data_IF_986712514589
#
_entry.id   IF_986712514589
#
_cell.length_a   1.000
_cell.length_b   1.000
_cell.length_c   1.000
_cell.angle_alpha   90.00
_cell.angle_beta   90.00
_cell.angle_gamma   90.00
#
_symmetry.space_group_name_H-M   'P 1'
#
loop_
_entity.id
_entity.type
_entity.pdbx_description
1 polymer ?
#
# COMPACT_ATOMS: atom_id res chain seq x y z
N UNK A 1 -51.65 9.76 49.42
CA UNK A 1 -53.24 9.23 49.15
C UNK A 1 -53.08 8.15 47.97
N UNK A 2 -53.32 6.88 47.79
CA UNK A 2 -54.85 6.62 47.15
C UNK A 2 -55.35 7.07 45.94
N UNK A 3 -56.29 6.98 44.75
CA UNK A 3 -56.83 5.33 44.95
C UNK A 3 -56.53 4.73 43.53
N UNK A 4 -56.59 3.19 43.83
CA UNK A 4 -56.29 2.24 42.45
C UNK A 4 -58.31 2.10 41.99
N UNK A 5 -58.10 1.74 40.74
CA UNK A 5 -59.38 1.26 40.60
C UNK A 5 -59.31 0.55 39.48
N UNK A 6 -59.98 -0.60 39.26
CA UNK A 6 -59.67 -1.78 38.15
C UNK A 6 -61.34 -2.58 38.10
N UNK A 7 -61.61 -3.15 36.92
CA UNK A 7 -61.42 -3.56 35.90
C UNK A 7 -62.62 -3.98 34.67
N UNK A 8 -62.01 -4.78 33.74
CA UNK A 8 -62.81 -5.63 32.58
C UNK A 8 -63.00 -4.53 31.28
N UNK A 9 -63.59 -5.34 30.31
CA UNK A 9 -63.70 -6.30 29.59
C UNK A 9 -63.24 -6.59 28.23
N UNK A 10 -62.99 -8.24 28.10
CA UNK A 10 -62.99 -8.45 27.05
C UNK A 10 -63.10 -8.03 25.33
N UNK A 11 -62.40 -8.26 24.31
CA UNK A 11 -62.44 -8.66 23.50
C UNK A 11 -61.57 -9.47 22.21
N UNK A 12 -61.83 -10.52 21.94
CA UNK A 12 -60.64 -11.72 21.07
C UNK A 12 -61.31 -11.34 19.92
N UNK A 13 -59.99 -10.44 19.04
CA UNK A 13 -59.43 -11.35 17.65
C UNK A 13 -57.93 -11.81 17.28
N UNK A 14 -57.93 -12.78 16.80
CA UNK A 14 -56.94 -13.55 16.20
C UNK A 14 -55.57 -12.98 15.49
N UNK A 15 -54.78 -12.34 15.75
CA UNK A 15 -53.48 -11.99 15.03
C UNK A 15 -52.30 -12.76 15.99
N UNK A 16 -51.73 -13.46 14.51
CA UNK A 16 -50.23 -13.89 14.65
C UNK A 16 -48.91 -13.70 15.89
N UNK A 17 -48.63 -14.53 16.16
CA UNK A 17 -47.65 -15.16 17.48
C UNK A 17 -46.37 -13.93 16.38
N UNK A 18 -45.76 -12.81 17.41
CA UNK A 18 -44.39 -12.25 16.81
C UNK A 18 -43.64 -12.23 18.14
N UNK A 19 -42.52 -12.64 18.12
CA UNK A 19 -41.84 -12.55 19.66
C UNK A 19 -41.11 -11.40 19.60
N UNK A 20 -41.79 -10.42 20.76
CA UNK A 20 -41.73 -9.11 21.63
C UNK A 20 -40.44 -8.74 21.74
N UNK A 21 -39.44 -8.54 21.11
CA UNK A 21 -37.71 -8.48 21.92
C UNK A 21 -37.79 -7.34 22.48
N UNK A 22 -38.29 -6.56 23.54
CA UNK A 22 -38.16 -5.41 24.51
C UNK A 22 -36.20 -5.09 24.19
N UNK A 23 -36.16 -4.01 23.59
CA UNK A 23 -35.12 -3.20 23.89
C UNK A 23 -35.34 -1.78 24.57
N UNK A 24 -34.27 -2.08 25.31
CA UNK A 24 -34.15 -1.19 26.60
C UNK A 24 -33.66 -0.06 25.93
N UNK A 25 -33.88 1.47 25.62
CA UNK A 25 -34.18 2.34 24.65
C UNK A 25 -33.45 3.40 25.69
N UNK A 26 -31.69 3.86 25.58
CA UNK A 26 -31.55 4.54 26.37
C UNK A 26 -31.54 5.88 25.42
N UNK A 27 -32.74 7.23 25.74
CA UNK A 27 -32.78 8.34 25.20
C UNK A 27 -31.53 9.59 26.09
N UNK A 28 -30.46 9.87 25.38
CA UNK A 28 -29.44 10.98 25.55
C UNK A 28 -29.95 12.08 25.00
N UNK A 29 -30.47 12.86 25.42
CA UNK A 29 -30.88 14.28 24.60
C UNK A 29 -29.57 15.32 24.81
N UNK A 30 -29.15 15.35 23.75
CA UNK A 30 -28.58 16.72 23.52
C UNK A 30 -29.02 17.55 22.51
N UNK A 31 -28.96 19.06 23.50
CA UNK A 31 -29.63 20.24 22.38
C UNK A 31 -28.35 20.95 22.12
N UNK A 32 -28.21 21.83 21.20
CA UNK A 32 -27.43 22.44 20.80
C UNK A 32 -28.28 23.55 19.48
N UNK A 33 -27.99 24.87 19.56
CA UNK A 33 -28.58 26.05 18.89
C UNK A 33 -30.15 25.92 19.19
N UNK A 34 -30.95 25.35 19.93
CA UNK A 34 -32.17 25.78 20.14
C UNK A 34 -32.65 23.97 19.24
N UNK A 35 -32.16 23.60 18.57
CA UNK A 35 -32.63 22.24 18.13
C UNK A 35 -32.80 20.90 18.63
N UNK A 36 -33.89 20.27 19.02
CA UNK A 36 -33.87 18.60 19.61
C UNK A 36 -33.54 17.73 18.62
N UNK A 37 -32.28 17.50 18.66
CA UNK A 37 -31.71 16.43 17.83
C UNK A 37 -32.17 14.81 18.20
N UNK A 38 -33.06 14.10 17.52
CA UNK A 38 -33.01 12.48 18.08
C UNK A 38 -32.20 11.68 17.48
N UNK A 39 -30.92 11.36 17.84
CA UNK A 39 -29.99 10.39 17.14
C UNK A 39 -30.20 9.07 17.80
N UNK A 40 -30.80 8.06 16.73
CA UNK A 40 -31.43 6.46 17.62
C UNK A 40 -29.77 6.01 17.23
N UNK A 41 -29.39 5.14 18.42
CA UNK A 41 -28.32 4.96 18.36
C UNK A 41 -28.32 3.09 18.68
N UNK A 42 -28.17 2.16 17.78
CA UNK A 42 -28.55 0.95 17.67
C UNK A 42 -27.51 0.26 18.30
N UNK A 43 -27.79 -0.35 19.42
CA UNK A 43 -26.90 -1.64 20.14
C UNK A 43 -26.59 -2.26 19.39
N UNK A 44 -26.39 -2.82 18.74
CA UNK A 44 -26.06 -4.19 17.84
C UNK A 44 -25.32 -4.77 19.06
N UNK A 45 -25.91 -5.92 19.56
CA UNK A 45 -25.66 -7.05 20.02
C UNK A 45 -25.15 -8.00 19.10
N UNK A 46 -24.25 -8.84 19.35
CA UNK A 46 -23.80 -10.08 18.32
C UNK A 46 -25.11 -10.63 17.81
N UNK A 47 -25.41 -10.64 17.05
CA UNK A 47 -25.84 -11.75 16.43
C UNK A 47 -24.64 -13.27 16.00
N UNK A 48 -24.98 -14.33 16.33
CA UNK A 48 -23.52 -15.15 15.98
C UNK A 48 -24.08 -15.75 14.11
N UNK A 49 -23.00 -14.87 13.51
CA UNK A 49 -22.57 -14.88 12.39
C UNK A 49 -22.29 -16.33 11.26
N UNK A 50 -23.76 -17.19 11.32
CA UNK A 50 -23.23 -18.05 9.92
C UNK A 50 -22.85 -17.93 8.75
N UNK A 51 -21.64 -17.78 8.88
CA UNK A 51 -21.06 -17.64 7.67
C UNK A 51 -21.52 -18.61 6.73
N UNK A 52 -22.08 -18.17 5.43
CA UNK A 52 -22.89 -18.40 4.48
C UNK A 52 -21.31 -17.69 3.78
N UNK A 53 -20.06 -19.06 3.48
CA UNK A 53 -19.15 -18.58 2.56
C UNK A 53 -19.10 -18.29 1.29
N UNK A 54 -20.55 -18.38 1.05
CA UNK A 54 -20.61 -18.35 -0.67
C UNK A 54 -20.81 -16.45 -1.27
N UNK A 55 -20.89 -15.62 -0.28
CA UNK A 55 -21.31 -14.36 -0.32
C UNK A 55 -21.17 -12.80 -0.56
N UNK A 56 -20.15 -13.00 0.11
CA UNK A 56 -19.36 -11.89 1.13
C UNK A 56 -17.82 -11.96 0.56
N UNK A 57 -17.32 -10.86 1.31
CA UNK A 57 -15.85 -10.61 1.41
C UNK A 57 -15.33 -9.44 2.07
N UNK A 58 -13.96 -9.33 2.17
CA UNK A 58 -13.42 -7.94 2.80
C UNK A 58 -13.11 -7.68 2.10
N UNK A 59 -13.12 -6.28 1.97
CA UNK A 59 -12.82 -4.96 0.95
C UNK A 59 -11.87 -3.53 2.24
N UNK A 60 -10.31 -3.70 1.70
CA UNK A 60 -10.10 -2.48 2.01
C UNK A 60 -9.88 -1.05 1.48
N UNK A 61 -10.20 -0.29 1.48
CA UNK A 61 -10.29 1.15 0.80
C UNK A 61 -9.54 2.10 1.04
N UNK A 62 -7.82 1.73 0.24
CA UNK A 62 -6.89 2.56 1.00
C UNK A 62 -6.60 4.07 -0.04
N UNK A 63 -6.75 5.07 0.88
CA UNK A 63 -6.09 6.45 0.26
C UNK A 63 -4.55 7.01 0.47
N UNK A 64 -3.98 7.04 -0.47
CA UNK A 64 -2.79 7.00 -0.84
C UNK A 64 -2.01 8.71 -0.63
N UNK A 65 -1.72 9.19 0.63
CA UNK A 65 -1.22 10.88 0.29
C UNK A 65 -0.30 10.99 0.45
N UNK A 66 0.94 11.85 -0.44
CA UNK A 66 1.86 12.61 -0.41
C UNK A 66 1.75 13.83 0.04
N UNK A 67 2.13 14.10 1.49
CA UNK A 67 2.53 15.14 2.06
C UNK A 67 3.09 16.23 1.07
N UNK A 68 3.86 17.84 1.24
CA UNK A 68 4.10 18.63 0.74
C UNK A 68 5.59 18.04 0.45
N UNK A 69 6.20 17.76 1.65
CA UNK A 69 7.55 17.49 1.58
C UNK A 69 7.84 16.38 0.71
N UNK A 70 6.88 15.21 0.73
CA UNK A 70 7.08 14.36 -0.58
C UNK A 70 7.26 14.65 -2.20
N UNK A 71 5.76 15.65 -2.16
CA UNK A 71 6.01 16.39 -3.44
C UNK A 71 7.06 17.24 -3.87
N UNK A 72 7.39 18.29 -2.51
CA UNK A 72 8.47 19.00 -3.04
C UNK A 72 9.82 18.41 -3.30
N UNK A 73 10.11 17.10 -2.99
CA UNK A 73 10.57 16.18 -3.39
C UNK A 73 10.92 15.86 -4.89
N UNK A 74 10.30 15.18 -5.24
CA UNK A 74 9.39 15.31 -6.72
C UNK A 74 9.94 16.08 -7.30
N UNK A 75 9.40 17.31 -7.03
CA UNK A 75 9.68 18.49 -7.81
C UNK A 75 10.99 18.92 -8.06
N UNK A 76 11.85 18.55 -7.21
CA UNK A 76 13.60 18.90 -7.24
C UNK A 76 13.99 17.65 -8.10
N UNK A 77 13.72 16.31 -8.16
CA UNK A 77 14.02 15.50 -8.99
C UNK A 77 13.25 15.81 -10.67
N UNK A 78 12.40 16.20 -10.88
CA UNK A 78 11.98 17.03 -12.37
C UNK A 78 12.44 18.21 -12.50
N UNK A 79 13.42 18.55 -12.00
CA UNK A 79 13.86 19.89 -12.20
C UNK A 79 12.86 21.43 -11.94
N UNK A 80 11.93 21.11 -10.97
CA UNK A 80 10.98 22.10 -10.72
C UNK A 80 9.98 22.24 -11.21
N UNK A 81 9.28 21.29 -12.30
CA UNK A 81 8.21 21.31 -13.35
C UNK A 81 6.75 20.79 -12.79
N UNK A 82 5.83 21.31 -12.25
CA UNK A 82 4.92 21.18 -11.37
C UNK A 82 4.21 19.82 -11.98
N UNK A 83 3.79 20.13 -12.90
CA UNK A 83 3.18 19.40 -13.75
C UNK A 83 3.52 17.50 -13.77
N UNK A 84 4.83 17.48 -13.97
CA UNK A 84 5.70 16.27 -14.13
C UNK A 84 5.90 15.67 -12.13
N UNK A 85 5.82 16.59 -11.45
CA UNK A 85 5.79 16.68 -10.33
C UNK A 85 4.87 15.90 -9.80
N UNK A 86 3.85 16.28 -10.33
CA UNK A 86 2.19 15.83 -9.62
C UNK A 86 2.11 14.28 -10.11
N UNK A 87 2.23 14.21 -11.60
CA UNK A 87 2.45 13.20 -12.55
C UNK A 87 3.07 11.73 -11.65
N UNK A 88 4.42 12.23 -11.74
CA UNK A 88 5.36 11.32 -11.03
C UNK A 88 5.45 11.15 -9.39
N UNK A 89 4.82 12.06 -8.27
CA UNK A 89 4.34 11.80 -7.28
C UNK A 89 3.02 10.99 -6.77
N UNK A 90 1.88 10.92 -8.30
CA UNK A 90 0.92 10.47 -7.98
C UNK A 90 0.98 8.65 -8.42
N UNK A 91 2.10 8.65 -9.54
CA UNK A 91 2.76 7.27 -9.77
C UNK A 91 3.53 6.87 -8.79
N UNK A 92 4.00 7.12 -7.92
CA UNK A 92 4.98 7.30 -6.70
C UNK A 92 3.77 6.57 -5.99
N UNK A 93 2.80 7.34 -5.49
CA UNK A 93 1.42 6.54 -4.48
C UNK A 93 1.02 5.64 -5.11
N UNK A 94 0.72 5.30 -6.15
CA UNK A 94 0.30 4.05 -7.23
C UNK A 94 1.06 2.61 -6.93
N UNK A 95 2.60 2.92 -7.15
CA UNK A 95 3.26 2.07 -7.01
C UNK A 95 3.84 1.35 -5.51
N UNK A 96 3.56 2.71 -4.92
CA UNK A 96 4.07 2.16 -3.11
C UNK A 96 2.58 1.71 -2.88
N UNK A 97 1.08 1.79 -3.34
CA UNK A 97 0.15 1.11 -2.75
C UNK A 97 0.49 -0.59 -3.60
N UNK A 98 0.52 -0.94 -4.69
CA UNK A 98 0.91 -1.42 -5.46
C UNK A 98 1.72 -2.68 -5.18
N UNK A 99 2.31 -2.36 -3.87
CA UNK A 99 3.71 -2.87 -3.69
C UNK A 99 3.17 -3.45 -2.07
N UNK A 100 2.18 -2.62 -1.22
CA UNK A 100 2.19 -3.23 0.22
C UNK A 100 0.86 -4.30 -0.36
N UNK A 101 0.11 -3.77 -1.84
CA UNK A 101 -1.11 -5.26 -2.23
C UNK A 101 -0.17 -6.70 -2.04
N UNK A 102 0.65 -6.43 -3.09
CA UNK A 102 1.54 -7.36 -3.37
C UNK A 102 2.37 -8.67 -2.09
N UNK A 103 2.27 -7.66 -1.13
CA UNK A 103 2.89 -8.07 0.39
C UNK A 103 1.86 -8.65 0.84
N UNK A 104 0.81 -8.18 0.82
CA UNK A 104 -0.59 -8.36 1.51
C UNK A 104 -1.57 -9.51 1.00
N UNK A 105 -1.59 -10.21 -0.31
CA UNK A 105 -1.92 -10.68 -1.16
C UNK A 105 -0.84 -12.16 -1.27
N UNK A 106 0.54 -11.98 -1.41
CA UNK A 106 1.51 -12.78 -0.53
C UNK A 106 1.24 -13.68 0.27
N UNK A 107 0.63 -12.76 1.45
CA UNK A 107 0.41 -13.81 2.79
C UNK A 107 -0.94 -14.35 3.25
N UNK A 108 -1.65 -14.13 1.94
CA UNK A 108 -3.24 -14.55 2.43
C UNK A 108 -3.73 -14.76 3.77
N UNK A 109 -4.05 -14.14 4.29
CA UNK A 109 -4.80 -13.52 5.47
C UNK A 109 -5.56 -14.69 6.40
N UNK A 110 -6.49 -15.13 5.05
CA UNK A 110 -7.35 -16.50 5.50
C UNK A 110 -7.28 -17.08 3.87
N UNK A 111 -7.46 -18.57 4.49
CA UNK A 111 -7.19 -19.54 3.22
C UNK A 111 -8.60 -19.59 2.42
N UNK A 112 -10.24 -19.24 3.13
CA UNK A 112 -11.06 -19.30 2.31
C UNK A 112 -11.99 -17.68 2.45
N UNK A 113 -11.50 -16.80 2.83
CA UNK A 113 -12.25 -15.33 2.89
C UNK A 113 -11.27 -14.44 2.32
N UNK A 114 -11.56 -14.01 0.80
CA UNK A 114 -10.76 -12.74 0.17
C UNK A 114 -10.51 -11.31 0.65
N UNK A 115 -9.60 -11.09 1.26
CA UNK A 115 -9.10 -9.90 1.95
C UNK A 115 -8.78 -8.90 0.46
N UNK A 116 -9.11 -7.97 0.09
CA UNK A 116 -8.66 -7.33 -0.75
C UNK A 116 -8.28 -5.70 -1.03
N UNK A 117 -7.32 -5.50 -0.33
CA UNK A 117 -6.55 -4.16 -0.76
C UNK A 117 -7.28 -3.40 -2.14
N UNK A 118 -7.65 -2.41 -1.93
CA UNK A 118 -8.21 -1.67 -3.18
C UNK A 118 -7.52 -0.06 -3.00
N UNK A 119 -7.06 0.26 -3.89
CA UNK A 119 -7.05 1.76 -3.97
C UNK A 119 -8.03 3.38 -4.25
N UNK A 120 -8.40 3.54 -3.13
CA UNK A 120 -9.57 4.61 -3.23
C UNK A 120 -9.13 5.82 -4.02
N UNK A 121 -7.96 6.12 -3.66
CA UNK A 121 -7.76 7.39 -4.51
C UNK A 121 -6.29 7.84 -4.11
N UNK A 122 -5.30 8.50 -5.11
CA UNK A 122 -4.26 8.60 -4.53
C UNK A 122 -4.52 10.68 -4.34
N UNK A 123 -3.71 11.13 -3.29
CA UNK A 123 -3.68 12.69 -3.44
C UNK A 123 -2.32 13.38 -2.88
N UNK A 124 -2.05 14.21 -3.77
CA UNK A 124 -0.93 14.94 -3.55
C UNK A 124 -1.15 16.71 -2.88
N UNK A 125 -0.64 17.15 -2.00
CA UNK A 125 -0.77 18.00 -1.15
C UNK A 125 1.15 18.90 -1.77
N UNK A 126 0.11 19.63 -2.79
CA UNK A 126 0.93 20.70 -3.27
C UNK A 126 1.06 21.82 -3.17
N UNK A 127 0.94 22.53 -1.92
CA UNK A 127 0.43 23.70 -1.27
C UNK A 127 1.15 23.41 -0.12
N UNK A 128 1.58 24.20 0.64
CA UNK A 128 2.71 24.33 2.52
C UNK A 128 1.14 23.98 3.01
N UNK A 129 0.46 25.13 3.61
CA UNK A 129 -0.49 25.49 4.51
C UNK A 129 -1.59 23.98 4.32
N UNK A 130 -1.63 23.20 3.12
CA UNK A 130 -2.62 22.06 2.92
C UNK A 130 -2.29 20.91 3.69
N UNK A 131 -0.56 20.48 4.22
CA UNK A 131 -0.22 19.89 4.53
C UNK A 131 -0.40 19.51 6.01
N UNK A 132 -0.87 17.87 6.30
CA UNK A 132 -1.60 17.51 7.78
C UNK A 132 -0.92 18.33 9.01
N UNK A 133 0.88 17.95 8.39
CA UNK A 133 2.12 18.48 9.52
C UNK A 133 2.37 19.73 9.67
N UNK A 134 1.72 20.83 9.14
CA UNK A 134 1.65 22.17 8.74
C UNK A 134 1.89 22.92 10.58
N UNK A 135 0.93 22.57 11.21
CA UNK A 135 0.74 23.41 12.92
C UNK A 135 2.00 22.90 13.20
N UNK A 136 2.54 21.96 13.18
CA UNK A 136 3.90 20.85 14.13
C UNK A 136 5.54 22.39 12.95
N UNK A 137 5.29 22.45 11.92
CA UNK A 137 6.26 22.99 10.72
C UNK A 137 6.29 24.62 11.58
N UNK A 138 5.12 25.27 11.92
CA UNK A 138 4.75 26.30 12.43
C UNK A 138 5.75 27.10 14.01
N UNK A 139 5.22 25.74 15.36
CA UNK A 139 5.74 25.53 16.23
C UNK A 139 7.01 25.27 16.45
N UNK A 140 7.97 24.80 15.47
CA UNK A 140 9.16 24.47 15.56
C UNK A 140 9.91 25.81 14.63
N UNK A 141 9.26 27.04 13.78
CA UNK A 141 9.53 27.98 13.35
C UNK A 141 9.70 29.00 14.56
N UNK A 142 8.12 28.73 15.21
CA UNK A 142 8.37 29.85 16.03
C UNK A 142 9.08 30.07 17.64
N UNK A 143 9.70 28.68 17.60
CA UNK A 143 11.49 27.72 18.53
C UNK A 143 12.32 28.20 18.46
N UNK A 144 12.44 28.87 17.13
CA UNK A 144 13.75 28.94 16.59
C UNK A 144 15.16 27.68 16.41
N UNK A 145 13.97 26.48 16.51
CA UNK A 145 15.00 25.17 16.59
C UNK A 145 15.34 25.17 14.68
N UNK A 146 16.30 24.74 14.62
CA UNK A 146 16.51 24.92 13.50
C UNK A 146 15.90 23.22 12.67
N UNK A 147 15.65 22.66 13.37
CA UNK A 147 15.27 21.41 12.96
C UNK A 147 13.66 20.93 12.55
N UNK A 148 13.62 22.03 11.47
CA UNK A 148 12.31 21.38 11.09
C UNK A 148 11.96 20.47 10.27
N UNK A 149 12.79 19.79 10.66
CA UNK A 149 12.81 17.86 9.61
C UNK A 149 12.35 16.93 10.51
N UNK A 150 12.15 17.02 11.33
CA UNK A 150 11.95 16.25 12.55
C UNK A 150 10.75 16.09 13.30
N UNK A 151 10.12 14.71 13.72
CA UNK A 151 8.96 15.27 14.29
C UNK A 151 8.91 13.83 14.93
N UNK A 152 7.93 13.48 15.95
CA UNK A 152 7.72 12.44 17.07
C UNK A 152 6.68 11.96 16.49
N UNK A 153 6.70 10.68 16.49
CA UNK A 153 6.03 10.29 15.40
C UNK A 153 4.66 9.49 16.27
N UNK A 154 4.11 10.03 17.30
CA UNK A 154 2.87 9.85 17.76
C UNK A 154 2.10 11.32 17.39
N UNK A 155 2.59 12.05 17.93
CA UNK A 155 2.36 13.48 17.19
C UNK A 155 1.98 13.76 15.61
N UNK A 156 2.95 13.13 14.69
CA UNK A 156 2.53 12.89 13.28
C UNK A 156 1.31 12.18 13.18
N UNK A 157 1.01 11.41 13.80
CA UNK A 157 -0.12 10.82 13.37
C UNK A 157 -1.08 11.21 14.01
N UNK A 158 -0.90 11.90 15.17
CA UNK A 158 -2.19 12.50 15.86
C UNK A 158 -2.73 13.80 14.77
N UNK A 159 -1.28 14.51 14.50
CA UNK A 159 -1.79 15.82 13.45
C UNK A 159 -2.69 15.07 12.47
N UNK A 160 -2.16 14.27 11.74
CA UNK A 160 -3.44 13.37 10.48
C UNK A 160 -4.13 13.22 10.72
N UNK A 161 -4.53 12.65 11.92
CA UNK A 161 -5.99 12.34 11.67
C UNK A 161 -7.15 13.43 12.30
N UNK A 162 -6.68 14.08 13.13
CA UNK A 162 -6.87 15.58 13.03
C UNK A 162 -7.33 16.89 11.62
N UNK A 163 -6.63 16.68 10.98
CA UNK A 163 -6.33 16.70 9.68
C UNK A 163 -7.90 15.91 8.58
N UNK A 164 -7.75 14.96 9.00
CA UNK A 164 -9.18 13.93 8.38
C UNK A 164 -9.87 14.05 9.09
N UNK A 165 -10.38 14.02 10.68
CA UNK A 165 -11.24 15.23 10.79
C UNK A 165 -12.44 16.36 9.80
N UNK A 166 -11.21 17.38 10.13
CA UNK A 166 -11.66 18.86 9.70
C UNK A 166 -11.74 19.00 8.10
N UNK A 167 -10.82 18.20 7.59
CA UNK A 167 -10.86 18.24 5.98
C UNK A 167 -12.03 17.37 5.10
N UNK A 168 -12.43 16.41 6.49
CA UNK A 168 -13.16 14.97 5.81
C UNK A 168 -14.49 15.24 4.85
N UNK A 169 -14.54 16.59 4.64
CA UNK A 169 -15.50 17.10 3.27
C UNK A 169 -15.00 16.85 1.63
N UNK A 170 -13.64 16.94 2.07
CA UNK A 170 -12.74 17.38 0.99
C UNK A 170 -12.01 15.76 0.51
N UNK A 171 -11.58 14.93 1.46
CA UNK A 171 -10.99 13.83 1.76
C UNK A 171 -11.90 12.53 0.75
N UNK A 172 -11.50 11.51 -0.22
CA UNK A 172 -12.53 10.80 -0.44
C UNK A 172 -12.41 9.54 -0.08
N UNK A 173 -13.52 8.92 -0.01
CA UNK A 173 -14.25 7.75 0.98
C UNK A 173 -12.89 6.98 1.23
N UNK A 174 -12.60 6.28 2.24
CA UNK A 174 -12.27 5.17 2.27
C UNK A 174 -11.80 4.75 3.78
N UNK A 175 -11.10 3.59 4.30
CA UNK A 175 -11.66 2.74 5.39
C UNK A 175 -10.15 3.32 5.91
N UNK A 176 -8.80 3.22 5.51
CA UNK A 176 -7.62 3.72 5.56
C UNK A 176 -6.62 4.74 5.33
N UNK A 177 -6.20 5.61 5.84
CA UNK A 177 -5.34 6.74 5.16
C UNK A 177 -3.84 6.45 5.49
N UNK A 178 -3.18 6.35 4.42
CA UNK A 178 -1.60 6.34 4.61
C UNK A 178 -1.03 7.29 4.11
N UNK A 179 -0.40 8.23 4.98
CA UNK A 179 0.22 9.44 4.50
C UNK A 179 1.87 9.21 4.89
N UNK A 180 2.50 9.35 3.73
CA UNK A 180 3.97 9.64 3.14
C UNK A 180 4.35 11.04 3.58
N UNK A 181 5.54 11.06 4.29
CA UNK A 181 6.39 12.11 5.01
C UNK A 181 7.65 11.56 4.59
N UNK A 182 8.65 13.00 4.29
CA UNK A 182 10.45 12.85 4.20
C UNK A 182 10.15 13.79 5.52
N UNK A 183 9.54 13.71 6.84
CA UNK A 183 10.32 14.21 8.25
C UNK A 183 10.55 12.73 8.95
N UNK A 184 11.38 13.04 9.41
CA UNK A 184 12.39 11.92 10.00
C UNK A 184 11.39 11.64 10.93
N UNK A 185 10.92 10.74 11.63
CA UNK A 185 10.03 10.63 12.58
C UNK A 185 10.42 9.93 13.70
N UNK A 186 10.67 10.60 14.74
CA UNK A 186 11.44 9.97 16.24
C UNK A 186 10.57 9.32 16.48
N UNK A 187 11.14 8.27 17.16
CA UNK A 187 10.75 7.60 18.10
C UNK A 187 10.63 8.04 19.98
N UNK A 188 9.70 7.79 21.05
CA UNK A 188 9.18 8.24 22.16
C UNK A 188 10.78 8.38 23.23
N UNK A 189 12.15 7.92 22.48
CA UNK A 189 13.45 7.97 22.83
C UNK A 189 14.02 9.53 22.23
N UNK A 190 13.35 9.72 21.45
CA UNK A 190 13.89 11.39 20.50
C UNK A 190 14.76 10.76 19.52
N UNK A 191 15.05 9.32 19.35
CA UNK A 191 15.98 9.30 17.98
C UNK A 191 15.54 8.11 16.70
N UNK A 192 15.86 8.86 15.64
CA UNK A 192 15.57 8.49 14.53
C UNK A 192 15.24 6.89 14.26
N UNK A 193 14.84 6.09 14.84
CA UNK A 193 14.87 4.75 15.12
C UNK A 193 13.16 4.26 14.24
N UNK A 194 12.41 5.29 14.50
CA UNK A 194 10.50 5.10 14.02
C UNK A 194 10.75 5.53 12.48
N UNK A 195 10.49 4.46 11.53
CA UNK A 195 10.03 4.81 9.85
C UNK A 195 8.52 4.97 9.91
N UNK A 196 7.65 4.55 10.72
CA UNK A 196 6.24 5.12 10.34
C UNK A 196 5.31 4.99 12.21
N UNK A 197 4.10 5.24 12.02
CA UNK A 197 3.19 5.04 13.03
C UNK A 197 1.57 5.20 12.47
N UNK A 198 1.37 4.17 13.44
CA UNK A 198 -0.19 3.50 13.41
C UNK A 198 -0.36 3.26 14.95
N UNK A 199 -2.28 3.43 14.79
CA UNK A 199 -2.69 2.68 16.33
C UNK A 199 -2.71 1.84 15.95
N UNK A 200 -2.95 0.92 16.95
CA UNK A 200 -3.32 -0.78 16.99
C UNK A 200 -5.16 -1.06 16.55
N UNK A 201 -5.54 -1.59 16.24
CA UNK A 201 -7.21 -1.86 15.54
C UNK A 201 -8.01 -0.93 15.62
N UNK A 202 -7.64 -0.11 15.15
CA UNK A 202 -8.63 1.23 14.64
C UNK A 202 -9.14 1.36 13.00
N UNK A 203 -8.80 -0.09 12.22
CA UNK A 203 -9.00 0.30 10.98
C UNK A 203 -10.83 0.26 10.70
N UNK A 204 -11.74 0.49 11.40
CA UNK A 204 -13.13 0.83 10.77
C UNK A 204 -13.92 2.16 12.07
N UNK A 205 -12.39 2.81 12.44
CA UNK A 205 -12.56 4.31 13.04
C UNK A 205 -12.05 5.31 12.58
N UNK A 206 -13.02 6.32 12.03
CA UNK A 206 -12.46 7.51 11.66
C UNK A 206 -12.83 8.77 12.35
N UNK A 207 -11.84 9.16 12.95
CA UNK A 207 -10.37 9.33 11.94
C UNK A 207 -9.12 8.75 12.17
N UNK A 208 -9.10 8.00 13.34
CA UNK A 208 -8.10 7.43 14.00
C UNK A 208 -7.79 6.04 12.89
N UNK A 209 -8.06 5.62 11.99
CA UNK A 209 -7.83 4.61 11.03
C UNK A 209 -6.70 5.20 9.94
N UNK A 210 -4.96 5.63 10.07
CA UNK A 210 -4.60 6.54 9.37
C UNK A 210 -3.19 5.99 9.79
N UNK A 211 -2.31 6.20 8.93
CA UNK A 211 -1.13 5.69 9.64
C UNK A 211 0.16 6.97 8.60
N UNK A 212 1.33 7.11 9.46
CA UNK A 212 2.50 8.01 8.84
C UNK A 212 3.81 7.56 8.30
N UNK A 213 4.44 7.68 7.41
CA UNK A 213 5.01 6.63 6.64
C UNK A 213 6.31 7.57 6.53
N UNK A 214 7.56 7.38 6.75
CA UNK A 214 8.63 7.96 6.50
C UNK A 214 8.69 7.40 4.88
N UNK A 215 9.27 8.40 4.18
CA UNK A 215 9.77 8.19 2.45
C UNK A 215 10.99 7.74 2.60
N UNK A 216 11.57 6.87 3.07
CA UNK A 216 13.19 6.40 3.22
C UNK A 216 13.55 5.45 1.57
N UNK A 217 12.36 5.26 0.94
CA UNK A 217 12.55 5.27 -0.79
C UNK A 217 12.01 3.84 -1.08
N UNK A 218 11.43 3.78 -2.33
CA UNK A 218 10.68 2.73 -2.67
C UNK A 218 10.02 1.59 -2.25
N UNK A 219 10.84 0.08 -2.33
CA UNK A 219 10.54 -0.60 -1.26
C UNK A 219 10.28 -0.83 -0.03
N UNK A 220 11.24 0.03 0.82
CA UNK A 220 11.44 -0.21 1.90
C UNK A 220 10.15 1.05 2.16
N UNK A 221 9.95 2.26 2.47
CA UNK A 221 8.50 2.95 2.23
C UNK A 221 7.16 2.10 1.95
N UNK A 222 7.10 0.92 1.17
CA UNK A 222 5.90 -0.07 0.92
C UNK A 222 6.19 -1.10 2.09
N UNK A 223 7.58 -1.35 2.32
CA UNK A 223 7.12 -2.71 3.89
C UNK A 223 6.93 -1.79 5.17
N UNK A 224 7.67 -0.80 5.37
CA UNK A 224 6.68 0.32 6.22
C UNK A 224 5.57 0.79 6.37
N UNK A 225 4.98 0.71 5.19
CA UNK A 225 3.50 1.19 5.08
C UNK A 225 2.37 -0.46 5.00
N UNK A 226 3.10 -1.50 4.38
CA UNK A 226 2.31 -2.54 5.29
C UNK A 226 2.33 -2.72 6.81
N UNK A 227 3.54 -2.50 7.43
CA UNK A 227 3.53 -2.73 8.44
C UNK A 227 2.66 -1.66 9.83
N UNK A 228 2.28 -0.95 9.05
CA UNK A 228 1.71 0.30 10.05
C UNK A 228 0.03 0.10 9.66
N UNK A 229 -0.47 -0.34 8.46
CA UNK A 229 -1.73 -1.20 8.01
C UNK A 229 -1.87 -2.12 9.18
N UNK A 230 -1.08 -2.65 9.19
CA UNK A 230 -1.06 -4.16 9.98
C UNK A 230 -1.25 -3.86 11.48
N UNK A 231 -0.54 -2.52 11.84
CA UNK A 231 -1.14 -2.23 13.17
C UNK A 231 -2.36 -1.90 13.02
N UNK A 232 -3.37 -1.17 12.38
CA UNK A 232 -4.39 -0.89 12.30
C UNK A 232 -5.58 -2.07 11.95
N UNK A 233 -5.02 -3.38 11.38
CA UNK A 233 -5.83 -4.73 11.65
C UNK A 233 -5.55 -4.93 13.01
N UNK A 234 -4.73 -4.83 13.54
CA UNK A 234 -4.89 -5.25 15.31
C UNK A 234 -3.91 -6.02 15.04
N UNK A 235 -2.61 -6.08 14.59
CA UNK A 235 -1.60 -6.63 14.74
C UNK A 235 -0.36 -5.88 15.91
N UNK A 236 0.31 -6.42 17.03
CA UNK A 236 1.11 -6.42 17.43
C UNK A 236 2.89 -6.26 16.94
N UNK A 237 3.73 -6.06 17.75
CA UNK A 237 4.93 -6.39 17.10
C UNK A 237 5.51 -8.14 17.44
N UNK A 238 6.03 -8.37 16.81
CA UNK A 238 6.08 -9.79 16.83
C UNK A 238 7.30 -9.94 18.30
N UNK A 239 7.64 -9.36 18.39
CA UNK A 239 9.03 -9.35 19.77
C UNK A 239 8.35 -8.66 21.15
N UNK A 240 7.87 -7.99 21.21
CA UNK A 240 6.77 -7.39 22.53
C UNK A 240 5.76 -8.29 22.86
N UNK A 241 6.13 -8.31 24.51
CA UNK A 241 5.08 -9.15 25.73
C UNK A 241 3.24 -8.82 25.20
N UNK A 242 3.00 -8.13 24.57
CA UNK A 242 1.57 -8.59 24.07
C UNK A 242 1.42 -9.50 22.93
N UNK A 243 2.70 -9.90 22.14
CA UNK A 243 2.41 -10.95 21.47
C UNK A 243 2.26 -12.31 22.29
N UNK A 244 2.16 -13.78 21.72
CA UNK A 244 2.35 -14.61 22.25
C UNK A 244 3.80 -15.18 22.35
N UNK A 245 4.19 -16.04 23.18
CA UNK A 245 5.34 -16.80 23.76
C UNK A 245 5.64 -16.92 22.21
N UNK A 246 6.83 -17.06 21.92
CA UNK A 246 7.40 -17.47 20.78
C UNK A 246 7.24 -16.92 18.92
N UNK A 247 6.10 -15.80 19.00
CA UNK A 247 5.93 -15.48 17.76
C UNK A 247 7.28 -15.18 16.65
N UNK A 248 8.61 -15.09 17.06
CA UNK A 248 9.28 -15.39 16.47
C UNK A 248 10.07 -13.67 16.38
N UNK A 249 11.24 -13.23 15.68
CA UNK A 249 11.48 -12.42 15.26
C UNK A 249 12.22 -12.20 13.68
N UNK A 250 12.02 -10.90 13.28
CA UNK A 250 12.47 -10.72 12.09
C UNK A 250 11.31 -10.83 10.81
N UNK A 251 10.47 -10.94 11.15
CA UNK A 251 8.74 -10.93 10.43
C UNK A 251 8.79 -9.92 10.04
N UNK A 252 7.62 -9.08 9.07
CA UNK A 252 7.24 -8.08 8.88
C UNK A 252 6.76 -7.46 10.29
N UNK A 253 6.16 -7.70 11.19
CA UNK A 253 5.45 -6.41 12.16
C UNK A 253 6.70 -6.79 13.73
N UNK A 254 8.01 -7.52 13.36
CA UNK A 254 8.63 -7.33 14.22
C UNK A 254 9.63 -5.32 14.48
N UNK A 255 9.74 -5.22 15.48
CA UNK A 255 9.73 -4.01 15.59
C UNK A 255 11.32 -2.56 15.25
N UNK A 256 12.20 -4.13 15.10
CA UNK A 256 13.32 -3.78 14.04
C UNK A 256 13.42 -4.75 12.90
N UNK A 257 13.43 -4.20 11.71
CA UNK A 257 13.66 -4.85 10.28
C UNK A 257 15.63 -5.35 10.56
N UNK A 258 15.67 -6.22 10.18
CA UNK A 258 17.22 -6.91 10.21
C UNK A 258 17.52 -6.55 8.29
N UNK A 259 18.24 -5.89 8.14
CA UNK A 259 19.49 -5.22 6.74
C UNK A 259 20.38 -6.30 6.84
N UNK A 260 20.53 -7.74 7.34
CA UNK A 260 21.39 -9.01 7.66
C UNK A 260 21.38 -9.17 5.70
N UNK A 261 22.55 -9.95 5.39
CA UNK A 261 22.87 -10.41 4.56
C UNK A 261 22.12 -12.06 4.11
N UNK A 262 21.26 -12.45 5.55
CA UNK A 262 20.43 -13.70 5.67
C UNK A 262 19.43 -13.49 4.27
N UNK A 263 19.50 -14.60 3.98
CA UNK A 263 18.80 -14.72 2.97
C UNK A 263 17.11 -15.41 3.53
N UNK A 264 17.02 -16.17 4.73
CA UNK A 264 15.45 -16.29 5.19
C UNK A 264 15.59 -14.82 5.99
N UNK A 265 16.13 -14.17 6.59
CA UNK A 265 15.39 -13.27 7.18
C UNK A 265 14.94 -12.05 6.87
N UNK A 266 15.78 -11.66 5.31
CA UNK A 266 15.70 -11.15 4.40
C UNK A 266 14.56 -11.21 3.45
N UNK A 267 13.63 -12.99 3.34
CA UNK A 267 12.34 -12.98 2.59
C UNK A 267 11.32 -12.50 4.08
N UNK A 268 11.82 -12.95 5.40
CA UNK A 268 10.76 -13.22 6.32
C UNK A 268 10.36 -11.47 6.16
N UNK A 269 10.84 -10.43 6.40
CA UNK A 269 10.78 -9.04 6.07
C UNK A 269 9.29 -9.01 5.39
N UNK A 270 8.84 -9.54 4.51
CA UNK A 270 7.98 -9.61 3.68
C UNK A 270 6.84 -10.26 4.06
N UNK A 271 6.94 -11.07 5.03
CA UNK A 271 5.76 -12.18 5.81
C UNK A 271 4.79 -11.91 7.39
N UNK A 272 4.05 -11.57 7.70
CA UNK A 272 3.82 -11.88 8.57
C UNK A 272 3.90 -13.34 8.99
N UNK A 273 4.35 -13.22 10.73
CA UNK A 273 4.46 -14.36 11.64
C UNK A 273 3.11 -14.90 12.12
N UNK A 274 3.08 -16.06 12.15
CA UNK A 274 1.86 -17.07 12.86
C UNK A 274 1.14 -16.10 13.45
N UNK A 275 1.74 -15.32 14.70
CA UNK A 275 0.82 -14.21 15.67
C UNK A 275 0.29 -13.37 15.02
N UNK A 276 1.05 -12.40 14.23
CA UNK A 276 0.53 -11.32 13.51
C UNK A 276 -0.83 -11.83 12.84
N UNK A 277 -1.13 -13.00 11.86
CA UNK A 277 -1.89 -13.58 11.36
C UNK A 277 -2.97 -13.68 11.85
N UNK A 278 -2.87 -14.54 13.39
CA UNK A 278 -3.97 -14.85 14.33
C UNK A 278 -3.95 -13.77 15.02
N UNK A 279 -3.65 -12.45 15.19
CA UNK A 279 -4.30 -11.52 15.75
C UNK A 279 -4.88 -10.47 14.82
N UNK A 280 -4.62 -10.02 13.60
CA UNK A 280 -5.36 -9.74 12.27
C UNK A 280 -6.76 -10.58 12.57
N UNK A 281 -6.55 -12.22 12.18
CA UNK A 281 -7.67 -13.21 11.94
C UNK A 281 -9.11 -12.50 12.94
N UNK A 282 -8.51 -12.24 14.57
CA UNK A 282 -8.88 -12.20 15.84
C UNK A 282 -9.60 -10.59 15.46
N UNK A 283 -9.17 -9.76 15.06
CA UNK A 283 -9.33 -8.71 14.47
C UNK A 283 -10.67 -8.70 13.46
N UNK A 284 -10.73 -9.31 12.66
CA UNK A 284 -12.05 -10.03 11.86
C UNK A 284 -12.96 -10.24 12.39
N UNK A 285 -12.50 -11.74 12.84
CA UNK A 285 -13.61 -12.38 13.70
C UNK A 285 -14.50 -11.56 14.98
N UNK A 286 -14.21 -10.84 15.49
CA UNK A 286 -14.83 -10.07 16.83
C UNK A 286 -15.39 -8.72 16.45
N UNK A 287 -16.14 -8.56 15.03
CA UNK A 287 -16.78 -8.03 14.33
C UNK A 287 -16.03 -6.56 14.61
N UNK A 288 -15.00 -6.12 14.37
CA UNK A 288 -13.93 -4.87 14.26
C UNK A 288 -13.62 -4.69 12.92
N UNK A 289 -13.83 -5.29 12.34
CA UNK A 289 -13.80 -5.19 10.94
C UNK A 289 -15.26 -4.78 10.28
N UNK A 290 -16.00 -4.53 10.37
CA UNK A 290 -17.58 -4.54 10.03
C UNK A 290 -17.64 -3.93 8.46
N UNK A 291 -17.01 -2.68 8.74
CA UNK A 291 -16.88 -1.67 7.55
C UNK A 291 -16.19 -1.79 6.68
N UNK A 292 -15.53 -3.26 6.72
CA UNK A 292 -14.55 -3.57 5.18
C UNK A 292 -16.12 -4.73 4.68
N UNK A 293 -16.82 -5.23 4.97
CA UNK A 293 -17.85 -5.87 4.49
C UNK A 293 -18.49 -5.99 3.42
N UNK A 294 -18.12 -6.01 2.31
CA UNK A 294 -18.69 -6.27 1.15
C UNK A 294 -19.51 -7.07 0.25
N UNK A 295 -20.98 -6.92 0.00
CA UNK A 295 -21.51 -8.04 -0.52
C UNK A 295 -21.32 -8.00 -1.95
N UNK A 296 -21.03 -9.26 -2.82
CA UNK A 296 -20.66 -9.67 -3.97
C UNK A 296 -21.42 -8.82 -5.41
N UNK A 297 -22.69 -8.54 -4.83
CA UNK A 297 -23.49 -7.77 -6.03
C UNK A 297 -23.33 -6.58 -6.29
N UNK A 298 -22.80 -5.41 -5.57
CA UNK A 298 -22.65 -4.37 -5.49
C UNK A 298 -21.09 -4.20 -6.60
N UNK A 299 -20.12 -4.82 -7.10
CA UNK A 299 -18.91 -4.67 -7.27
C UNK A 299 -19.18 -4.88 -8.80
N UNK A 300 -20.67 -5.91 -9.50
CA UNK A 300 -20.33 -5.66 -11.05
C UNK A 300 -20.18 -4.72 -11.77
N UNK A 301 -21.09 -3.57 -11.51
CA UNK A 301 -20.79 -2.35 -12.00
C UNK A 301 -19.05 -1.35 -12.07
N UNK A 302 -18.73 -1.62 -11.36
CA UNK A 302 -17.43 -0.51 -11.24
C UNK A 302 -16.25 -1.22 -11.60
N UNK A 303 -16.08 -2.69 -11.79
CA UNK A 303 -15.04 -3.64 -12.83
C UNK A 303 -15.01 -2.91 -13.94
N UNK A 304 -16.11 -2.21 -14.88
CA UNK A 304 -15.82 -1.45 -16.14
C UNK A 304 -14.83 -0.67 -16.17
N UNK A 305 -14.50 0.08 -15.02
CA UNK A 305 -13.57 1.45 -15.68
C UNK A 305 -12.35 1.58 -15.16
N UNK A 306 -11.43 0.04 -14.33
CA UNK A 306 -10.39 0.42 -13.76
C UNK A 306 -9.42 -0.18 -14.99
N UNK A 307 -8.87 0.33 -16.84
CA UNK A 307 -8.39 -0.14 -17.51
C UNK A 307 -7.48 0.49 -17.32
N UNK A 308 -6.88 0.39 -16.15
CA UNK A 308 -5.15 0.55 -15.82
C UNK A 308 -4.72 -1.39 -15.78
N UNK A 309 -4.41 -1.78 -16.83
CA UNK A 309 -3.64 -3.23 -17.11
C UNK A 309 -2.51 -3.22 -16.00
N UNK A 310 -2.69 -4.15 -15.21
CA UNK A 310 -1.76 -4.46 -13.92
C UNK A 310 -0.12 -4.19 -14.27
N UNK A 311 0.35 -3.10 -14.02
CA UNK A 311 1.73 -3.07 -14.27
C UNK A 311 2.46 -2.94 -12.58
N UNK A 312 3.23 -3.66 -12.54
CA UNK A 312 4.09 -4.16 -11.01
C UNK A 312 4.64 -2.72 -10.78
N UNK A 313 4.94 -2.26 -9.34
CA UNK A 313 5.77 -1.24 -9.06
C UNK A 313 6.78 -0.28 -9.86
N UNK A 314 7.91 -1.14 -10.10
CA UNK A 314 9.04 -1.55 -10.82
C UNK A 314 8.75 -1.15 -12.73
N UNK A 315 7.88 -1.43 -12.90
CA UNK A 315 7.53 -1.17 -14.50
C UNK A 315 7.40 0.48 -14.41
N UNK A 316 6.95 1.03 -13.82
CA UNK A 316 6.63 2.23 -13.46
C UNK A 316 7.50 3.77 -13.12
N UNK A 317 8.10 2.76 -11.82
CA UNK A 317 9.13 3.29 -11.11
C UNK A 317 10.79 2.39 -11.21
N UNK A 318 11.49 2.51 -12.67
CA UNK A 318 12.76 1.67 -13.23
C UNK A 318 14.04 1.88 -12.24
N UNK A 319 14.38 0.98 -12.12
CA UNK A 319 15.75 1.40 -11.36
C UNK A 319 16.35 2.22 -11.23
N UNK A 320 16.49 3.52 -12.02
CA UNK A 320 17.04 4.28 -11.99
C UNK A 320 16.15 5.70 -11.47
N UNK A 321 14.59 5.77 -11.41
CA UNK A 321 13.80 6.35 -10.12
C UNK A 321 14.11 5.88 -9.09
N UNK A 322 14.16 4.72 -9.31
CA UNK A 322 14.50 4.07 -7.26
C UNK A 322 15.39 4.84 -6.86
N UNK A 323 16.49 5.22 -7.29
CA UNK A 323 18.04 5.64 -6.50
C UNK A 323 17.62 7.27 -6.77
N UNK A 324 16.83 7.69 -7.72
CA UNK A 324 16.34 9.61 -7.48
C UNK A 324 15.52 9.24 -5.73
N UNK A 325 14.91 8.75 -5.73
CA UNK A 325 14.14 8.49 -4.88
C UNK A 325 14.40 8.34 -3.10
N UNK A 326 15.25 7.28 -3.08
CA UNK A 326 15.86 6.97 -1.91
C UNK A 326 17.20 8.08 -1.67
N UNK A 327 17.93 8.68 -3.20
CA UNK A 327 19.24 9.74 -2.25
C UNK A 327 18.97 10.91 -3.00
N UNK A 328 18.39 11.27 -3.86
CA UNK A 328 17.87 12.48 -4.18
C UNK A 328 18.27 12.33 -5.86
N UNK A 329 17.98 13.59 -6.68
CA UNK A 329 18.48 13.91 -8.13
C UNK A 329 19.47 13.61 -8.75
N UNK A 330 20.46 13.40 -7.96
CA UNK A 330 21.53 13.63 -8.63
C UNK A 330 22.40 11.69 -8.85
N UNK A 331 21.76 10.89 -8.06
CA UNK A 331 21.85 9.36 -7.73
C UNK A 331 21.28 8.98 -9.66
N UNK A 332 21.64 7.79 -9.06
CA UNK A 332 21.55 6.97 -10.57
C UNK A 332 22.00 5.26 -10.15
N UNK A 333 21.95 4.32 -11.18
CA UNK A 333 21.93 3.20 -11.15
C UNK A 333 23.73 2.78 -10.95
N UNK A 334 24.30 2.04 -9.73
CA UNK A 334 25.95 1.81 -9.78
C UNK A 334 25.75 0.90 -11.09
N UNK A 335 26.95 0.69 -11.75
CA UNK A 335 27.29 0.09 -12.58
C UNK A 335 28.40 -0.75 -12.32
N UNK A 336 29.35 -0.69 -11.08
CA UNK A 336 30.44 -1.42 -10.70
C UNK A 336 30.31 -2.89 -10.44
N UNK A 337 30.51 -3.71 -10.87
CA UNK A 337 30.26 -5.06 -10.92
C UNK A 337 30.13 -5.33 -9.15
N UNK A 338 31.21 -4.78 -8.61
CA UNK A 338 31.43 -5.68 -7.31
C UNK A 338 30.47 -5.40 -6.23
N UNK A 339 29.43 -4.07 -6.52
CA UNK A 339 27.88 -3.70 -5.90
C UNK A 339 26.89 -4.76 -6.17
N UNK A 340 27.32 -5.52 -7.73
CA UNK A 340 26.11 -6.04 -8.52
C UNK A 340 25.88 -7.38 -7.95
N UNK A 341 25.22 -7.80 -7.01
CA UNK A 341 25.28 -9.01 -6.05
C UNK A 341 24.84 -9.80 -6.79
N UNK A 342 24.85 -11.02 -6.69
CA UNK A 342 24.65 -12.31 -7.29
C UNK A 342 22.74 -12.54 -7.52
N UNK A 343 21.74 -11.72 -6.36
CA UNK A 343 20.77 -11.31 -6.60
C UNK A 343 20.41 -9.64 -6.94
N UNK A 344 20.54 -9.32 -7.43
CA UNK A 344 20.24 -7.57 -7.70
C UNK A 344 19.00 -7.21 -6.94
N UNK A 345 18.14 -7.82 -7.04
CA UNK A 345 16.96 -7.57 -6.61
C UNK A 345 16.77 -7.46 -5.06
N UNK A 346 17.72 -7.94 -4.45
CA UNK A 346 17.92 -7.75 -3.02
C UNK A 346 18.22 -6.43 -2.63
N UNK A 347 18.89 -5.61 -3.31
CA UNK A 347 19.57 -4.41 -2.42
C UNK A 347 19.68 -3.64 -3.66
N UNK A 348 19.41 -2.47 -3.85
CA UNK A 348 19.47 -1.54 -4.78
C UNK A 348 20.71 -0.26 -4.38
N UNK A 349 21.88 -0.53 -5.22
CA UNK A 349 22.86 0.35 -4.82
C UNK A 349 22.63 1.11 -6.16
N UNK A 350 23.18 2.29 -5.91
CA UNK A 350 23.34 3.96 -6.29
C UNK A 350 24.64 4.66 -6.47
N UNK A 351 24.75 5.36 -7.33
CA UNK A 351 26.23 6.39 -7.27
C UNK A 351 25.57 7.51 -7.67
N UNK A 352 25.85 8.44 -6.73
CA UNK A 352 26.17 9.53 -6.94
C UNK A 352 27.22 10.42 -8.03
N UNK A 353 26.14 11.00 -9.21
CA UNK A 353 27.09 11.76 -9.85
C UNK A 353 28.07 12.42 -10.17
N UNK A 354 27.76 13.28 -9.36
CA UNK A 354 28.40 14.66 -8.87
C UNK A 354 29.86 14.24 -8.83
N UNK A 355 30.35 13.19 -7.49
CA UNK A 355 31.37 12.63 -6.96
C UNK A 355 32.37 11.72 -7.93
N UNK A 356 33.47 11.25 -7.70
CA UNK A 356 34.19 11.26 -8.57
C UNK A 356 34.11 9.36 -8.62
N UNK A 357 34.41 9.12 -10.28
CA UNK A 357 33.92 7.69 -10.75
C UNK A 357 34.24 6.92 -9.31
N UNK A 358 35.69 6.86 -8.83
CA UNK A 358 36.15 6.14 -7.68
C UNK A 358 35.61 5.75 -6.51
N UNK A 359 35.30 7.31 -6.49
CA UNK A 359 34.22 6.78 -5.01
C UNK A 359 33.19 5.43 -4.87
N UNK A 360 33.08 5.05 -3.64
CA UNK A 360 31.81 4.02 -3.04
C UNK A 360 30.43 4.26 -4.14
N UNK A 361 29.82 3.11 -4.54
CA UNK A 361 28.52 3.18 -4.12
C UNK A 361 27.39 2.91 -2.86
N UNK A 362 26.53 2.99 -3.17
CA UNK A 362 25.88 3.70 -1.32
C UNK A 362 24.43 2.88 -1.99
N UNK A 363 24.04 2.31 -0.81
CA UNK A 363 23.00 1.73 -0.26
C UNK A 363 22.32 1.99 0.57
N UNK A 364 20.98 2.47 1.28
CA UNK A 364 20.52 2.23 2.62
C UNK A 364 20.07 1.11 2.79
N UNK A 365 20.15 1.14 4.12
CA UNK A 365 19.74 -0.40 4.73
C UNK A 365 18.59 -1.02 4.62
N UNK A 366 18.41 -1.53 4.14
CA UNK A 366 17.18 -2.91 3.94
C UNK A 366 16.61 -1.79 2.44
N UNK A 367 16.86 -1.97 1.31
CA UNK A 367 16.17 -1.17 0.47
C UNK A 367 16.26 -2.39 -0.88
N UNK A 368 15.11 -3.10 -0.95
CA UNK A 368 15.13 -3.89 -2.23
C UNK A 368 14.71 -3.11 -3.68
N UNK A 369 14.85 -3.74 -4.41
CA UNK A 369 14.39 -3.48 -5.69
C UNK A 369 12.47 -3.39 -5.96
N UNK A 370 11.51 -2.87 -6.45
CA UNK A 370 10.87 -3.03 -6.72
C UNK A 370 10.33 -3.99 -7.47
N UNK A 371 8.46 -4.54 -6.86
CA UNK A 371 8.68 -5.61 -8.13
C UNK A 371 8.57 -5.26 -9.33
N UNK A 372 8.61 -6.22 -10.38
CA UNK A 372 8.44 -5.99 -11.85
C UNK A 372 9.80 -5.25 -12.01
N UNK A 373 11.09 -4.92 -11.46
CA UNK A 373 11.57 -4.07 -11.91
C UNK A 373 12.42 -4.87 -13.17
N UNK A 374 13.14 -4.47 -13.70
CA UNK A 374 13.94 -5.05 -14.59
C UNK A 374 15.18 -5.65 -13.75
N UNK A 375 15.98 -6.64 -13.23
CA UNK A 375 17.18 -7.64 -13.04
C UNK A 375 17.78 -8.19 -14.08
N UNK A 376 17.30 -8.42 -14.97
CA UNK A 376 18.40 -9.04 -16.39
C UNK A 376 17.60 -9.21 -17.70
N UNK A 377 18.31 -9.75 -18.88
CA UNK A 377 17.57 -10.19 -20.12
C UNK A 377 16.49 -11.20 -19.73
N UNK A 378 15.07 -10.31 -19.69
CA UNK A 378 13.65 -11.41 -19.88
C UNK A 378 13.91 -12.04 -18.42
N UNK A 379 14.42 -11.17 -17.19
CA UNK A 379 14.10 -11.15 -16.14
C UNK A 379 13.62 -9.85 -15.15
N UNK A 380 12.76 -9.77 -14.70
CA UNK A 380 12.12 -8.88 -13.24
C UNK A 380 12.20 -9.42 -11.49
N UNK A 381 12.08 -8.24 -11.26
CA UNK A 381 12.02 -8.56 -9.33
C UNK A 381 10.76 -8.97 -9.21
N UNK A 382 10.48 -9.62 -8.20
CA UNK A 382 9.12 -10.21 -7.34
C UNK A 382 9.43 -10.69 -5.99
N UNK A 383 9.66 -10.29 -5.14
CA UNK A 383 9.64 -10.58 -3.72
C UNK A 383 11.14 -10.17 -3.47
N UNK A 384 11.51 -9.90 -4.00
CA UNK A 384 13.35 -9.33 -4.01
C UNK A 384 14.01 -10.58 -4.58
N UNK A 385 13.25 -11.81 -5.45
CA UNK A 385 14.11 -12.54 -6.14
C UNK A 385 13.98 -12.62 -7.79
N UNK A 386 14.86 -12.55 -8.48
CA UNK A 386 15.37 -11.99 -9.64
C UNK A 386 14.70 -13.08 -10.79
N UNK A 387 13.64 -13.65 -11.18
CA UNK A 387 12.93 -14.56 -11.85
C UNK A 387 12.66 -14.00 -13.20
N UNK A 388 12.00 -14.71 -13.88
CA UNK A 388 12.07 -14.98 -15.26
C UNK A 388 10.62 -14.29 -15.67
N UNK A 389 10.65 -13.29 -16.69
CA UNK A 389 9.99 -12.01 -16.85
C UNK A 389 8.43 -13.28 -18.25
N UNK A 390 7.24 -14.02 -17.59
CA UNK A 390 6.25 -14.15 -18.26
C UNK A 390 5.62 -13.28 -18.68
N UNK A 391 5.57 -12.57 -18.48
CA UNK A 391 4.56 -11.43 -19.27
C UNK A 391 4.80 -11.25 -20.52
N UNK A 392 5.87 -11.28 -21.19
CA UNK A 392 5.71 -11.37 -22.69
C UNK A 392 5.59 -13.31 -23.19
N UNK A 393 4.87 -13.95 -22.43
CA UNK A 393 4.31 -15.07 -22.83
C UNK A 393 2.67 -14.98 -22.62
N UNK A 394 2.26 -14.53 -21.31
CA UNK A 394 1.11 -14.31 -20.57
C UNK A 394 0.31 -13.25 -21.26
N UNK A 395 0.53 -12.06 -21.93
CA UNK A 395 -0.04 -10.70 -22.77
C UNK A 395 0.04 -11.18 -24.60
N UNK A 396 0.77 -11.75 -24.79
CA UNK A 396 1.32 -12.66 -26.16
C UNK A 396 1.54 -13.67 -26.46
N UNK A 397 0.84 -14.48 -27.65
CA UNK A 397 0.56 -15.62 -27.50
C UNK A 397 0.44 -14.90 -29.28
N UNK A 398 0.77 -16.22 -30.06
CA UNK A 398 0.91 -16.46 -31.58
C UNK A 398 -0.80 -16.93 -31.72
N UNK A 399 -1.59 -16.37 -32.61
CA UNK A 399 -2.82 -16.84 -33.09
C UNK A 399 -2.73 -17.92 -34.02
N UNK A 400 -1.90 -17.94 -34.84
CA UNK A 400 -1.83 -19.49 -35.44
C UNK A 400 -0.32 -19.41 -35.54
N UNK A 401 0.22 -19.98 -34.50
CA UNK A 401 1.89 -20.55 -34.17
C UNK A 401 2.57 -21.11 -35.65
N UNK A 402 1.65 -22.17 -36.37
CA UNK A 402 2.15 -22.79 -37.58
C UNK A 402 2.43 -21.82 -38.41
N UNK A 403 1.73 -21.03 -38.97
CA UNK A 403 1.69 -19.95 -39.87
C UNK A 403 3.17 -18.80 -39.35
N UNK A 404 3.13 -18.31 -38.20
CA UNK A 404 3.83 -17.84 -37.64
C UNK A 404 5.26 -18.37 -37.91
N UNK A 405 5.78 -19.41 -37.30
CA UNK A 405 6.74 -19.95 -37.37
C UNK A 405 7.29 -20.58 -38.72
N UNK A 406 6.59 -20.66 -39.70
CA UNK A 406 6.95 -21.62 -41.50
C UNK A 406 6.97 -20.24 -42.20
N UNK A 407 6.70 -19.25 -41.76
CA UNK A 407 6.87 -17.72 -42.51
C UNK A 407 7.76 -16.78 -41.54
N UNK A 408 8.29 -17.07 -40.76
CA UNK A 408 10.10 -17.05 -39.86
C UNK A 408 10.83 -17.19 -40.63
N UNK A 409 10.92 -18.13 -41.45
CA UNK A 409 12.03 -18.03 -41.86
C UNK A 409 12.20 -17.30 -43.48
N UNK A 410 11.40 -16.59 -43.90
CA UNK A 410 11.29 -15.94 -44.72
C UNK A 410 11.89 -13.87 -44.32
N UNK A 411 13.07 -13.76 -45.10
CA UNK A 411 13.35 -12.57 -44.63
C UNK A 411 12.84 -10.93 -44.37
N UNK A 412 11.37 -11.49 -45.22
CA UNK A 412 10.27 -10.42 -45.32
C UNK A 412 9.63 -10.01 -43.99
N UNK A 413 9.47 -11.76 -43.61
CA UNK A 413 8.43 -11.60 -42.10
C UNK A 413 8.91 -10.56 -41.17
N UNK A 414 10.14 -10.24 -41.10
CA UNK A 414 10.60 -9.10 -39.95
C UNK A 414 10.31 -8.37 -40.36
N UNK A 415 9.93 -7.75 -41.54
CA UNK A 415 9.00 -6.42 -42.07
C UNK A 415 7.64 -6.38 -41.61
N UNK A 416 6.76 -7.30 -41.46
CA UNK A 416 5.66 -7.51 -41.28
C UNK A 416 5.26 -7.09 -39.26
N UNK A 417 6.86 -7.58 -39.06
CA UNK A 417 6.89 -8.07 -37.19
C UNK A 417 6.81 -6.39 -37.05
N UNK A 418 7.15 -5.50 -37.75
CA UNK A 418 7.19 -3.95 -37.10
C UNK A 418 5.53 -3.36 -37.16
N UNK A 419 4.63 -3.75 -37.64
CA UNK A 419 3.50 -3.58 -38.16
C UNK A 419 2.46 -4.21 -36.38
N UNK A 420 1.84 -3.02 -35.96
CA UNK A 420 1.16 -3.76 -35.21
C UNK A 420 0.12 -4.75 -35.12
N UNK A 421 -0.50 -4.84 -35.77
CA UNK A 421 -1.69 -5.68 -36.47
C UNK A 421 -0.77 -6.82 -36.52
N UNK A 422 0.19 -7.01 -37.48
CA UNK A 422 0.90 -8.49 -37.47
C UNK A 422 1.40 -8.62 -36.30
N UNK A 423 1.97 -7.65 -35.50
CA UNK A 423 2.64 -8.49 -34.22
C UNK A 423 1.49 -8.74 -33.05
N UNK A 424 0.15 -8.68 -33.45
CA UNK A 424 -0.59 -9.27 -32.27
C UNK A 424 -1.27 -10.50 -33.10
N UNK A 425 -0.73 -10.85 -34.50
CA UNK A 425 -1.12 -12.10 -35.04
C UNK A 425 0.21 -13.09 -34.44
N UNK A 426 1.12 -12.94 -35.00
CA UNK A 426 2.53 -13.70 -34.60
C UNK A 426 3.48 -12.89 -33.50
N UNK A 427 2.61 -12.63 -32.50
CA UNK A 427 3.17 -12.07 -30.78
C UNK A 427 4.71 -12.75 -30.83
N UNK A 428 4.70 -14.09 -30.04
CA UNK A 428 5.61 -14.53 -29.64
C UNK A 428 6.67 -15.14 -30.88
N UNK A 429 6.36 -15.10 -32.19
CA UNK A 429 7.63 -15.43 -32.76
C UNK A 429 8.08 -14.09 -33.58
N UNK A 430 7.38 -13.08 -33.36
CA UNK A 430 8.11 -11.25 -33.88
C UNK A 430 8.71 -10.73 -32.70
N UNK A 431 8.70 -11.27 -31.52
CA UNK A 431 9.12 -10.94 -30.03
C UNK A 431 10.59 -11.56 -30.36
N UNK A 432 10.78 -12.80 -30.52
CA UNK A 432 12.52 -13.71 -30.68
C UNK A 432 12.84 -12.83 -31.91
N UNK A 433 12.61 -12.88 -32.61
CA UNK A 433 12.82 -12.46 -34.58
C UNK A 433 13.44 -11.04 -34.15
N UNK A 434 12.52 -10.13 -33.61
CA UNK A 434 13.08 -8.53 -33.14
C UNK A 434 14.30 -9.05 -31.78
N UNK A 435 14.05 -9.89 -31.14
CA UNK A 435 15.19 -9.86 -29.89
C UNK A 435 16.57 -10.32 -30.18
N UNK A 436 16.60 -11.40 -31.20
CA UNK A 436 17.81 -12.06 -32.05
C UNK A 436 18.89 -11.23 -33.03
N UNK A 437 18.24 -10.02 -33.68
CA UNK A 437 18.55 -9.10 -34.07
C UNK A 437 19.22 -7.71 -33.00
N UNK A 438 18.78 -7.84 -32.40
CA UNK A 438 19.48 -6.22 -31.46
C UNK A 438 20.93 -7.06 -30.48
N UNK A 439 20.51 -8.04 -30.42
CA UNK A 439 21.91 -9.28 -29.57
C UNK A 439 22.90 -9.28 -30.52
N UNK A 440 22.79 -9.76 -31.70
CA UNK A 440 23.59 -10.31 -32.58
C UNK A 440 24.17 -9.05 -33.67
N UNK A 441 24.03 -7.30 -33.17
CA UNK A 441 24.31 -6.90 -34.12
C UNK A 441 25.44 -6.33 -33.33
N UNK A 442 25.62 -6.64 -31.94
CA UNK A 442 26.64 -6.64 -30.93
C UNK A 442 28.22 -7.05 -31.37
N UNK A 443 28.10 -7.91 -32.13
CA UNK A 443 29.18 -8.84 -32.58
C UNK A 443 30.06 -8.71 -33.77
N UNK A 444 29.53 -7.59 -34.70
CA UNK A 444 30.40 -7.52 -35.67
C UNK A 444 30.75 -6.07 -36.16
N UNK A 445 30.80 -5.40 -35.54
CA UNK A 445 31.45 -4.02 -35.37
C UNK A 445 32.61 -3.91 -33.65
N UNK A 446 33.70 -4.28 -33.86
CA UNK A 446 34.95 -4.23 -32.71
C UNK A 446 35.79 -4.81 -33.17
#
# INVERSE_FOLDING_TARGET
>A
MVQIVSSYSLCIILCYFMPVWSAVHFQRKTKSAGVAFKKEVPLFRNPKIQHDNSSFRYQIDILMVADYSVYTNFREIVRGDKYSALSATNDYLYAIFEQVRSIYDGNRLFENVPVALNLASTMAIIRKNDCPLVPFLNQTKLKNLENTTRMDGLDAVNYVQKWVAEYSQWIPAHNHIIVLTRIDLLSSKGDSSTQGMAYVGVMCRVPESASVVEDIGGMATAVIAAHELAHSLGAFHDDTAESAENCGRNYLMSATVSGSDDEQKFFNTFKFSPCSIQQIQSFFANGTADCLLRSKSRERRLRRTSQRKHRKPGELLVQQNQCKIAFGPHYSVCMKKEYLSKDPCRRLWCKNRQLRKTEPCETKFYLPLLDGTKCGPDKWCVGGNCIANNKEKENCVDLNPSMCRDNSRHERFHKYCHSKQFRSLCCVTCSQLIYHRIFNIAYSNS
#
